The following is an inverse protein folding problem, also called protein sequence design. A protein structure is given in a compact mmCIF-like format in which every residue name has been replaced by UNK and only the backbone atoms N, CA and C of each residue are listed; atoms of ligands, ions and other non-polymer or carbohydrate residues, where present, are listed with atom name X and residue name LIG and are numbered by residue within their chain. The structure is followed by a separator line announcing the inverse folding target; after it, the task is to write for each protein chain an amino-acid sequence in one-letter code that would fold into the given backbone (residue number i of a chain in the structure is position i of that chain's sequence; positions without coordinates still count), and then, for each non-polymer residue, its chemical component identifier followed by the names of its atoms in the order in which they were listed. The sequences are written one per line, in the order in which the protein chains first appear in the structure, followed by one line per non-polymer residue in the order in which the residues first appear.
data_IF_945871134527
#
_entry.id   IF_945871134527
#
_cell.length_a   1.000
_cell.length_b   1.000
_cell.length_c   1.000
_cell.angle_alpha   90.00
_cell.angle_beta   90.00
_cell.angle_gamma   90.00
#
_symmetry.space_group_name_H-M   'P 1'
#
loop_
_entity.id
_entity.type
_entity.pdbx_description
1 polymer ?
#
# COMPACT_ATOMS: atom_id res chain seq x y z
N UNK A 1 -31.94 28.91 -17.65
CA UNK A 1 -31.07 28.72 -16.76
C UNK A 1 -31.21 27.53 -15.94
N UNK A 2 -32.15 26.70 -15.21
CA UNK A 2 -32.07 25.46 -14.75
C UNK A 2 -31.42 24.36 -15.32
N UNK A 3 -31.31 24.15 -15.94
CA UNK A 3 -30.43 23.12 -16.59
C UNK A 3 -29.10 23.18 -16.64
N UNK A 4 -28.46 24.04 -16.82
CA UNK A 4 -26.98 24.31 -16.35
C UNK A 4 -26.80 24.21 -14.78
N UNK A 5 -27.55 24.35 -13.68
CA UNK A 5 -27.77 23.85 -12.30
C UNK A 5 -27.58 22.14 -12.48
N UNK A 6 -28.33 21.51 -12.84
CA UNK A 6 -28.51 19.99 -12.97
C UNK A 6 -27.68 19.97 -13.23
N UNK A 7 -27.11 20.00 -14.84
CA UNK A 7 -26.20 19.49 -15.38
C UNK A 7 -24.73 19.46 -14.64
N UNK A 8 -24.14 20.94 -14.21
CA UNK A 8 -23.16 21.04 -13.35
C UNK A 8 -23.21 20.29 -11.99
N UNK A 9 -24.88 19.46 -11.37
CA UNK A 9 -24.46 19.34 -10.23
C UNK A 9 -24.32 17.72 -10.55
N UNK A 10 -24.89 17.38 -11.64
CA UNK A 10 -24.78 15.51 -12.07
C UNK A 10 -23.13 15.65 -13.10
N UNK A 11 -22.50 16.51 -13.66
CA UNK A 11 -21.60 16.03 -14.38
C UNK A 11 -20.23 16.70 -13.35
N UNK A 12 -20.39 17.45 -12.35
CA UNK A 12 -19.52 17.68 -11.23
C UNK A 12 -19.45 17.13 -10.09
N UNK A 13 -20.57 16.18 -9.80
CA UNK A 13 -20.57 14.95 -9.08
C UNK A 13 -20.28 13.54 -9.39
N UNK A 14 -20.26 13.15 -10.87
CA UNK A 14 -19.55 11.85 -11.48
C UNK A 14 -18.56 12.47 -11.75
N UNK A 15 -17.56 13.25 -12.04
CA UNK A 15 -15.98 14.29 -11.89
C UNK A 15 -15.50 13.56 -10.75
N UNK A 16 -16.08 14.06 -9.76
CA UNK A 16 -15.77 14.31 -8.08
C UNK A 16 -15.48 12.56 -7.66
N UNK A 17 -16.83 11.85 -8.12
CA UNK A 17 -16.39 10.41 -7.77
C UNK A 17 -15.83 9.69 -8.51
N UNK A 18 -15.19 9.75 -9.80
CA UNK A 18 -14.50 9.40 -10.53
C UNK A 18 -12.82 9.65 -10.23
N UNK A 19 -12.27 11.22 -9.40
CA UNK A 19 -11.15 11.77 -8.97
C UNK A 19 -11.12 11.08 -7.63
N UNK A 20 -12.01 11.11 -7.07
CA UNK A 20 -11.78 10.53 -5.51
C UNK A 20 -11.10 9.11 -5.32
N UNK A 21 -11.31 8.11 -6.08
CA UNK A 21 -10.52 6.98 -6.18
C UNK A 21 -9.08 7.10 -6.81
N UNK A 22 -8.89 7.57 -7.75
CA UNK A 22 -7.05 8.04 -7.73
C UNK A 22 -6.52 9.06 -6.83
N UNK A 23 -7.48 9.71 -6.35
CA UNK A 23 -6.77 10.75 -5.47
C UNK A 23 -6.34 9.28 -3.93
N UNK A 24 -7.73 8.63 -3.77
CA UNK A 24 -7.41 8.05 -2.38
C UNK A 24 -6.21 6.99 -2.89
N UNK A 25 -5.93 6.54 -3.88
CA UNK A 25 -5.06 5.65 -4.40
C UNK A 25 -3.38 5.79 -4.36
N UNK A 26 -3.67 7.71 -4.38
CA UNK A 26 -2.82 8.38 -4.83
C UNK A 26 -1.94 8.23 -3.10
N UNK A 27 -3.09 8.60 -2.14
CA UNK A 27 -2.49 9.56 -0.46
C UNK A 27 -1.76 7.50 -0.29
N UNK A 28 -3.15 7.07 -0.29
CA UNK A 28 -2.59 5.43 0.13
C UNK A 28 -0.97 5.06 -0.28
N UNK A 29 -0.84 5.10 -1.31
CA UNK A 29 0.38 4.48 -1.58
C UNK A 29 1.86 5.93 -1.40
N UNK A 30 1.36 7.19 -0.92
CA UNK A 30 1.95 7.59 -0.37
C UNK A 30 2.49 7.76 0.76
N UNK A 31 1.35 7.14 1.88
CA UNK A 31 1.59 7.28 3.08
C UNK A 31 2.83 5.54 3.23
N UNK A 32 2.40 4.75 2.12
CA UNK A 32 3.14 3.14 2.24
C UNK A 32 4.57 3.21 1.91
N UNK A 33 4.64 4.35 0.79
CA UNK A 33 5.99 5.24 0.65
C UNK A 33 6.69 5.65 1.39
N UNK A 34 6.16 6.88 2.50
CA UNK A 34 7.02 7.03 3.43
C UNK A 34 6.99 5.86 4.70
N UNK A 35 6.46 5.23 4.74
CA UNK A 35 6.67 3.70 5.95
C UNK A 35 7.84 3.39 5.23
N UNK A 36 8.23 2.75 4.09
CA UNK A 36 8.90 2.23 3.62
C UNK A 36 10.29 2.51 3.54
N UNK A 37 10.00 4.45 3.56
CA UNK A 37 11.50 4.88 3.26
C UNK A 37 11.79 5.17 4.85
N UNK A 38 10.85 5.50 5.53
CA UNK A 38 11.30 6.02 7.10
C UNK A 38 11.27 4.92 8.15
N UNK A 39 10.66 3.82 7.70
CA UNK A 39 10.21 3.00 8.92
C UNK A 39 11.29 1.49 9.19
N UNK A 40 12.08 1.79 8.09
CA UNK A 40 13.99 0.55 8.26
C UNK A 40 15.03 1.59 8.86
N UNK A 41 15.48 1.09 9.91
CA UNK A 41 16.59 1.57 10.49
C UNK A 41 17.96 1.28 9.91
N UNK A 42 17.91 1.69 8.42
CA UNK A 42 19.31 1.39 7.54
C UNK A 42 19.77 2.33 6.56
N UNK A 43 20.42 2.42 6.15
CA UNK A 43 20.96 3.42 4.95
C UNK A 43 19.27 3.53 4.08
N UNK A 44 19.39 4.78 3.80
CA UNK A 44 17.46 4.88 2.75
C UNK A 44 17.65 4.69 1.55
N UNK A 45 16.94 3.50 1.06
CA UNK A 45 16.85 3.34 -0.56
C UNK A 45 16.62 4.72 -0.86
N UNK A 46 16.82 4.73 -2.41
CA UNK A 46 16.24 5.67 -3.62
C UNK A 46 15.03 5.59 -3.68
N UNK A 47 14.13 6.57 -4.13
CA UNK A 47 12.51 6.81 -3.85
C UNK A 47 11.67 5.60 -5.20
N UNK A 48 13.02 5.58 -6.68
CA UNK A 48 12.66 4.94 -7.54
C UNK A 48 12.57 3.29 -6.91
N UNK A 49 13.15 2.69 -6.06
CA UNK A 49 13.40 1.41 -5.69
C UNK A 49 12.35 1.11 -4.83
N UNK A 50 11.82 2.19 -3.72
CA UNK A 50 10.42 2.29 -3.08
C UNK A 50 9.34 2.46 -3.19
N UNK A 51 9.39 2.93 -4.60
CA UNK A 51 7.79 2.65 -5.54
C UNK A 51 7.20 1.89 -6.14
N UNK A 52 7.94 0.98 -6.52
CA UNK A 52 6.77 0.24 -7.24
C UNK A 52 6.59 -1.03 -6.28
N UNK A 53 7.64 -1.55 -5.26
CA UNK A 53 6.44 -2.25 -3.74
C UNK A 53 5.70 -1.61 -3.06
N UNK A 54 5.83 0.32 -3.14
CA UNK A 54 4.53 0.71 -2.61
C UNK A 54 3.03 1.29 -3.15
N UNK A 55 3.51 0.86 -4.76
CA UNK A 55 2.21 0.52 -6.23
C UNK A 55 1.91 -0.54 -5.86
N UNK A 56 2.27 -1.92 -5.96
CA UNK A 56 2.00 -3.19 -5.28
C UNK A 56 1.05 -3.22 -4.21
N UNK A 57 1.78 -2.92 -3.31
CA UNK A 57 1.30 -2.59 -2.17
C UNK A 57 -0.38 -1.49 -1.66
N UNK A 58 -0.33 -0.90 -2.55
CA UNK A 58 -1.11 -0.30 -2.40
C UNK A 58 -2.64 -0.36 -3.44
N UNK A 59 -2.37 -1.05 -4.57
CA UNK A 59 -3.05 -1.71 -5.42
C UNK A 59 -3.66 -2.90 -4.52
N UNK A 60 -3.19 -3.84 -3.68
CA UNK A 60 -3.77 -4.99 -3.01
C UNK A 60 -4.01 -4.66 -1.77
N UNK A 61 -3.46 -3.44 -1.28
CA UNK A 61 -4.45 -3.16 -0.05
C UNK A 61 -6.09 -2.57 -0.25
N UNK A 62 -6.13 -1.58 -1.60
CA UNK A 62 -7.88 -1.41 -1.88
C UNK A 62 -8.08 -2.60 -1.92
N UNK A 63 -7.45 -3.64 -3.19
CA UNK A 63 -8.59 -5.27 -3.74
C UNK A 63 -9.03 -5.65 -1.95
N UNK A 64 -8.28 -6.16 -1.22
CA UNK A 64 -8.39 -6.03 0.04
C UNK A 64 -9.24 -5.65 0.51
N UNK A 65 -9.41 -4.33 1.08
CA UNK A 65 -9.85 -3.79 1.63
C UNK A 65 -11.81 -3.75 0.87
N UNK A 66 -11.86 -3.75 -0.23
CA UNK A 66 -13.14 -3.89 -1.31
C UNK A 66 -13.28 -5.43 -1.01
N UNK A 67 -12.69 -6.25 -0.88
CA UNK A 67 -13.06 -7.27 -0.83
C UNK A 67 -13.42 -7.87 0.53
N UNK A 68 -12.75 -7.11 1.91
CA UNK A 68 -13.28 -7.25 2.95
C UNK A 68 -14.28 -6.72 3.31
N UNK A 69 -15.38 -5.84 2.47
CA UNK A 69 -16.15 -4.68 3.11
C UNK A 69 -17.24 -5.44 2.43
N UNK A 70 -16.89 -6.14 1.29
CA UNK A 70 -18.16 -7.39 0.26
C UNK A 70 -18.52 -8.37 1.40
N UNK A 71 -17.55 -9.21 2.54
CA UNK A 71 -17.18 -9.89 3.16
C UNK A 71 -17.94 -9.39 3.82
N UNK A 72 -17.69 -8.35 4.83
CA UNK A 72 -18.79 -7.64 6.01
C UNK A 72 -20.40 -7.71 5.95
N UNK A 73 -20.72 -7.27 4.46
CA UNK A 73 -21.80 -6.85 4.54
C UNK A 73 -22.82 -7.82 4.15
N UNK A 74 -22.48 -9.59 3.95
CA UNK A 74 -23.03 -10.44 3.48
C UNK A 74 -23.16 -11.04 4.83
N UNK A 75 -21.96 -10.77 6.03
CA UNK A 75 -22.10 -11.08 7.52
C UNK A 75 -23.01 -10.86 8.46
N UNK A 76 -24.29 -9.45 8.02
CA UNK A 76 -24.91 -9.17 8.74
C UNK A 76 -26.06 -9.42 9.92
N UNK A 77 -25.93 -10.73 8.91
CA UNK A 77 -27.28 -11.86 10.25
C UNK A 77 -26.36 -12.60 11.14
N UNK A 78 -24.63 -12.86 11.60
CA UNK A 78 -24.42 -13.17 12.32
C UNK A 78 -24.06 -11.98 13.41
N UNK A 79 -24.48 -10.88 13.12
CA UNK A 79 -24.39 -9.88 13.61
C UNK A 79 -25.05 -9.38 14.74
N UNK A 80 -26.68 -10.34 14.44
CA UNK A 80 -27.18 -10.21 15.90
C UNK A 80 -27.17 -10.58 16.63
N UNK A 81 -26.62 -11.86 16.55
CA UNK A 81 -26.25 -12.82 17.44
C UNK A 81 -24.59 -12.64 18.48
N UNK A 82 -24.04 -11.52 17.44
CA UNK A 82 -22.88 -11.41 18.31
C UNK A 82 -22.19 -9.76 18.50
N UNK A 83 -23.49 -9.25 17.90
CA UNK A 83 -22.93 -7.86 18.19
C UNK A 83 -21.90 -7.29 18.00
N UNK A 84 -21.15 -6.30 18.84
CA UNK A 84 -20.29 -5.71 19.52
C UNK A 84 -18.84 -6.89 19.27
N UNK A 85 -19.19 -8.02 20.10
CA UNK A 85 -17.75 -8.92 19.41
C UNK A 85 -17.74 -8.93 17.99
N UNK A 86 -18.70 -9.47 17.22
CA UNK A 86 -18.97 -9.25 15.44
C UNK A 86 -17.63 -7.98 15.28
N UNK A 87 -17.75 -6.89 15.46
CA UNK A 87 -17.34 -5.69 15.04
C UNK A 87 -15.73 -5.87 15.13
N UNK A 88 -15.68 -6.32 16.77
CA UNK A 88 -14.26 -5.99 17.35
C UNK A 88 -13.19 -7.09 16.06
N UNK A 89 -13.89 -8.30 16.33
CA UNK A 89 -13.53 -9.31 15.73
C UNK A 89 -12.78 -9.04 13.81
N UNK A 90 -14.16 -8.64 13.03
CA UNK A 90 -13.98 -7.95 11.94
C UNK A 90 -12.62 -7.08 12.24
N UNK A 91 -13.02 -6.04 12.79
CA UNK A 91 -11.96 -4.77 12.88
C UNK A 91 -10.14 -5.66 12.86
N UNK A 92 -9.97 -6.61 13.50
CA UNK A 92 -8.62 -7.20 14.29
C UNK A 92 -8.34 -7.77 12.69
N UNK A 93 -9.43 -8.66 12.07
CA UNK A 93 -9.36 -9.86 10.93
C UNK A 93 -8.55 -8.61 9.69
N UNK A 94 -9.37 -7.15 9.68
CA UNK A 94 -9.05 -6.26 8.63
C UNK A 94 -7.63 -5.72 9.16
N UNK A 95 -7.33 -5.34 10.64
CA UNK A 95 -6.25 -5.00 10.44
C UNK A 95 -4.76 -5.99 10.14
N UNK A 96 -5.31 -7.10 10.70
CA UNK A 96 -4.54 -8.33 10.13
C UNK A 96 -3.70 -8.28 8.64
N UNK A 97 -5.22 -8.38 8.01
CA UNK A 97 -4.80 -8.75 6.18
C UNK A 97 -4.04 -7.30 5.79
N UNK A 98 -4.48 -5.91 6.44
CA UNK A 98 -3.60 -4.61 6.33
C UNK A 98 -2.35 -4.67 6.17
N UNK A 99 -1.57 -5.02 7.73
CA UNK A 99 -0.74 -5.27 8.03
C UNK A 99 0.12 -6.45 7.33
N UNK A 100 -0.40 -7.75 7.12
CA UNK A 100 0.26 -8.58 5.81
C UNK A 100 0.85 -7.71 4.70
N UNK A 101 -0.36 -7.51 3.84
CA UNK A 101 -0.53 -6.72 2.44
C UNK A 101 0.52 -5.20 2.52
N UNK A 102 0.67 -4.73 3.62
CA UNK A 102 2.26 -3.97 3.72
C UNK A 102 3.53 -4.44 4.25
N UNK A 103 3.78 -5.61 4.68
CA UNK A 103 5.04 -6.29 4.95
C UNK A 103 4.83 -6.89 3.48
N UNK A 104 4.02 -7.91 2.72
CA UNK A 104 4.57 -7.92 1.47
C UNK A 104 4.78 -7.40 0.54
N UNK A 105 4.48 -6.21 0.76
CA UNK A 105 4.85 -4.82 -0.34
C UNK A 105 6.76 -4.29 0.03
N UNK A 106 6.65 -4.22 1.35
CA UNK A 106 7.96 -4.24 1.72
C UNK A 106 9.00 -4.98 1.57
N UNK A 107 8.56 -6.75 1.94
CA UNK A 107 9.21 -7.48 0.83
C UNK A 107 9.64 -7.52 -0.10
N UNK A 108 8.57 -6.80 -0.92
CA UNK A 108 9.19 -7.26 -2.90
C UNK A 108 9.99 -6.23 -2.86
N UNK A 109 9.92 -5.07 -2.38
CA UNK A 109 10.84 -3.68 -2.38
C UNK A 109 12.48 -4.24 -1.70
N UNK A 110 12.60 -5.09 -1.01
CA UNK A 110 13.70 -5.77 -0.12
C UNK A 110 14.48 -6.47 -1.23
N UNK A 111 13.37 -7.42 -1.89
CA UNK A 111 13.56 -9.00 -2.97
C UNK A 111 14.03 -7.84 -3.99
N UNK A 112 13.47 -6.71 -4.70
CA UNK A 112 13.98 -6.34 -5.97
C UNK A 112 15.56 -5.53 -5.89
N UNK A 113 15.73 -4.65 -4.47
CA UNK A 113 16.94 -4.13 -3.94
C UNK A 113 17.74 -5.69 -4.15
N UNK A 114 17.45 -6.33 -3.68
CA UNK A 114 18.33 -7.95 -3.45
C UNK A 114 18.96 -8.76 -4.62
N UNK A 115 18.23 -8.60 -5.99
CA UNK A 115 18.24 -8.59 -7.20
C UNK A 115 19.03 -8.14 -8.04
N UNK A 116 19.44 -6.57 -7.38
CA UNK A 116 20.27 -5.95 -8.42
C UNK A 116 21.90 -5.51 -7.45
N UNK A 117 22.93 -5.68 -8.72
CA UNK A 117 23.99 -5.82 -8.50
C UNK A 117 24.44 -3.91 -8.16
N UNK A 118 23.32 -2.87 -8.82
CA UNK A 118 23.63 -1.45 -8.89
C UNK A 118 22.81 -1.15 -7.33
N UNK A 119 23.96 -0.25 -7.02
CA UNK A 119 23.73 0.99 -5.50
C UNK A 119 22.24 1.39 -5.44
N UNK A 120 21.16 1.17 -4.46
CA UNK A 120 19.48 1.74 -4.18
C UNK A 120 19.44 2.29 -3.35
N UNK A 121 20.63 2.38 -2.52
CA UNK A 121 20.99 3.32 -1.24
C UNK A 121 21.06 4.97 -1.66
N UNK A 122 20.74 5.90 -0.75
CA UNK A 122 21.24 7.42 -1.06
C UNK A 122 22.34 8.09 -0.64
N UNK A 123 23.49 8.62 -1.51
CA UNK A 123 24.17 8.91 -1.39
C UNK A 123 25.89 8.64 -2.26
N UNK A 124 26.67 9.37 -2.32
CA UNK A 124 27.94 8.67 -3.27
C UNK A 124 27.56 6.72 -3.36
N UNK A 125 27.97 6.08 -4.48
CA UNK A 125 28.00 5.37 -4.99
C UNK A 125 28.96 4.04 -4.22
N UNK A 126 28.26 3.15 -3.37
CA UNK A 126 29.36 2.00 -2.46
C UNK A 126 29.23 1.24 -2.91
N UNK A 127 30.59 0.43 -2.81
CA UNK A 127 30.50 -1.12 -3.45
C UNK A 127 29.66 -2.06 -1.99
N UNK A 128 29.21 -3.32 -2.84
CA UNK A 128 28.46 -4.22 -1.77
C UNK A 128 29.25 -4.43 -0.73
N UNK A 129 28.59 -4.26 0.77
CA UNK A 129 29.28 -4.92 1.81
C UNK A 129 29.45 -3.42 2.27
N UNK A 130 29.09 -2.38 2.19
CA UNK A 130 29.35 -0.92 2.58
C UNK A 130 28.38 -0.30 2.65
N UNK A 131 27.25 -0.94 1.81
CA UNK A 131 25.98 0.23 1.45
C UNK A 131 25.29 0.83 2.76
N UNK A 132 25.20 -0.65 4.16
CA UNK A 132 24.89 -0.15 5.55
C UNK A 132 23.08 -0.44 5.18
N UNK A 133 23.02 -1.66 3.79
CA UNK A 133 21.77 -2.46 3.97
C UNK A 133 22.05 -3.46 3.43
N UNK A 134 21.72 -4.25 4.27
CA UNK A 134 21.57 -6.07 4.22
C UNK A 134 21.05 -6.55 3.01
N UNK A 135 20.20 -5.90 1.64
CA UNK A 135 19.71 -6.56 1.17
C UNK A 135 20.44 -5.75 0.01
N UNK A 136 20.65 -4.66 0.20
CA UNK A 136 21.53 -4.06 -1.44
C UNK A 136 22.97 -4.71 -1.18
N UNK A 137 23.48 -5.18 0.32
CA UNK A 137 25.01 -5.23 0.32
C UNK A 137 25.21 -7.17 -0.19
N UNK A 138 24.25 -7.96 -0.57
CA UNK A 138 23.85 -9.27 -0.86
C UNK A 138 23.67 -9.18 -2.02
N UNK A 139 23.48 -10.57 -2.93
CA UNK A 139 22.92 -10.71 -4.05
C UNK A 139 22.12 -11.90 -3.94
N UNK A 140 21.37 -11.61 -4.38
CA UNK A 140 20.22 -13.38 -4.40
C UNK A 140 21.24 -14.26 -5.70
N UNK A 141 20.97 -15.60 -4.39
CA UNK A 141 21.21 -16.65 -4.73
C UNK A 141 20.48 -17.30 -6.55
N UNK A 142 21.28 -17.14 -8.21
CA UNK A 142 20.70 -17.57 -8.84
C UNK A 142 19.98 -19.30 -8.84
N UNK A 143 18.93 -18.98 -8.35
CA UNK A 143 17.35 -19.69 -8.37
C UNK A 143 17.38 -20.40 -9.92
#
# INVERSE_FOLDING_TARGET
MLLKVVYLETGTEWLISFLRWPALAVIVAGVITVIYRYGPCRSRARWKWVSLGSIVAAILWLIVSAGFSWYVSRFGTYNETYGSLGAVVGFMTWMWLSISVILLGAELNAEIEHQTAVDTTTGPPLPMGARGARMADTLGAAQ
#
